data_IF_699651302313
#
_entry.id   IF_699651302313
#
_cell.length_a   1.000
_cell.length_b   1.000
_cell.length_c   1.000
_cell.angle_alpha   90.00
_cell.angle_beta   90.00
_cell.angle_gamma   90.00
#
_symmetry.space_group_name_H-M   'P 1'
#
loop_
_entity.id
_entity.type
_entity.pdbx_description
1 polymer ?
#
# COMPACT_ATOMS: atom_id res chain seq x y z
N UNK A 1 4.04 -12.53 12.50
CA UNK A 1 4.75 -12.62 11.89
C UNK A 1 4.77 -11.37 10.58
N UNK A 2 5.66 -10.44 10.60
CA UNK A 2 6.16 -10.04 9.83
C UNK A 2 6.61 -10.46 9.05
N UNK A 3 6.04 -11.00 7.67
CA UNK A 3 6.44 -11.57 6.49
C UNK A 3 7.92 -10.88 5.65
N UNK A 4 8.80 -11.92 5.77
CA UNK A 4 9.80 -12.16 5.18
C UNK A 4 10.27 -11.29 4.03
N UNK A 5 9.18 -11.36 3.38
CA UNK A 5 9.57 -10.38 1.83
C UNK A 5 9.12 -9.03 2.09
N UNK A 6 8.22 -8.61 2.88
CA UNK A 6 7.84 -7.13 3.39
C UNK A 6 9.59 -6.63 3.58
N UNK A 7 10.04 -7.30 4.24
CA UNK A 7 11.50 -7.12 5.16
C UNK A 7 12.25 -6.99 3.52
N UNK A 8 12.65 -8.33 2.69
CA UNK A 8 13.31 -8.04 1.60
C UNK A 8 13.15 -7.07 0.54
N UNK A 9 12.01 -6.87 0.65
CA UNK A 9 11.61 -5.44 -0.49
C UNK A 9 12.23 -3.87 0.14
N UNK A 10 11.93 -3.97 1.30
CA UNK A 10 12.41 -2.88 2.29
C UNK A 10 14.07 -2.85 1.72
N UNK A 11 14.38 -3.92 2.33
CA UNK A 11 16.33 -3.97 2.15
C UNK A 11 16.72 -3.47 0.69
N UNK A 12 16.49 -4.14 -0.26
CA UNK A 12 16.24 -4.13 -1.74
C UNK A 12 15.79 -1.89 -2.17
N UNK A 13 15.13 -1.67 -1.63
CA UNK A 13 14.71 -0.30 -1.63
C UNK A 13 16.11 0.74 -0.99
N UNK A 14 15.94 -0.08 0.37
CA UNK A 14 17.24 0.87 0.73
C UNK A 14 18.48 1.14 -0.17
N UNK A 15 19.18 -0.08 -0.75
CA UNK A 15 19.99 -0.32 -1.55
C UNK A 15 19.96 0.48 -3.04
N UNK A 16 18.73 -0.24 -3.44
CA UNK A 16 18.41 0.68 -4.60
C UNK A 16 17.87 2.02 -5.00
N UNK A 17 17.03 2.02 -4.41
CA UNK A 17 16.12 3.43 -4.04
C UNK A 17 14.87 3.21 -5.09
N UNK A 18 14.41 1.99 -5.41
CA UNK A 18 13.66 1.21 -6.63
C UNK A 18 12.92 0.06 -6.06
N UNK A 19 11.83 0.32 -5.86
CA UNK A 19 10.39 -0.61 -5.12
C UNK A 19 10.46 -1.63 -6.56
N UNK A 20 11.06 -3.00 -5.73
CA UNK A 20 11.43 -4.02 -7.14
C UNK A 20 9.49 -4.78 -6.96
N UNK A 21 8.84 -4.06 -7.08
CA UNK A 21 7.55 -4.36 -6.96
C UNK A 21 6.73 -4.88 -8.46
N UNK A 22 5.72 -6.29 -8.60
CA UNK A 22 5.36 -7.01 -9.60
C UNK A 22 4.54 -6.07 -10.33
N UNK A 23 4.61 -6.85 -12.09
CA UNK A 23 3.91 -5.96 -12.88
C UNK A 23 2.24 -6.56 -12.40
N UNK A 24 1.84 -6.98 -11.62
CA UNK A 24 0.37 -7.11 -11.16
C UNK A 24 0.64 -6.04 -9.49
N UNK A 25 -0.89 -5.08 -9.28
CA UNK A 25 -0.88 -4.56 -8.26
C UNK A 25 -1.30 -5.80 -6.87
N UNK A 26 -0.38 -6.02 -6.23
CA UNK A 26 -0.48 -6.57 -4.90
C UNK A 26 -0.68 -5.31 -4.08
N UNK A 27 -2.39 -4.95 -3.55
CA UNK A 27 -2.87 -4.01 -2.81
C UNK A 27 -2.41 -4.62 -1.27
N UNK A 28 -1.98 -5.79 -1.20
CA UNK A 28 -2.09 -6.14 0.65
C UNK A 28 -0.45 -6.32 0.84
N UNK A 29 0.37 -6.39 -0.27
CA UNK A 29 1.85 -5.74 -0.55
C UNK A 29 1.96 -4.62 -0.10
N UNK A 30 1.54 -3.71 -0.94
CA UNK A 30 1.75 -2.30 -0.92
C UNK A 30 1.23 -2.02 0.51
N UNK A 31 0.19 -2.48 1.06
CA UNK A 31 -0.23 -1.91 2.50
C UNK A 31 0.82 -2.13 3.39
N UNK A 32 1.24 -3.58 3.52
CA UNK A 32 2.24 -3.80 4.38
C UNK A 32 3.48 -3.65 4.28
N UNK A 33 4.06 -2.93 3.53
CA UNK A 33 5.34 -2.33 3.01
C UNK A 33 4.90 -1.00 3.85
N UNK A 34 3.91 0.04 3.40
CA UNK A 34 3.80 1.36 3.85
C UNK A 34 3.42 1.04 5.63
N UNK A 35 2.78 0.00 6.02
CA UNK A 35 2.86 -0.06 7.76
C UNK A 35 4.52 -0.49 8.31
N UNK A 36 5.42 -1.16 7.11
CA UNK A 36 6.96 -1.37 7.88
C UNK A 36 7.57 0.10 7.92
N UNK A 37 7.03 0.74 6.96
CA UNK A 37 7.50 2.30 6.68
C UNK A 37 7.43 2.71 8.01
N UNK A 38 5.90 2.95 8.62
CA UNK A 38 5.62 3.64 9.88
C UNK A 38 6.40 3.08 10.59
N UNK A 39 6.55 1.92 10.84
CA UNK A 39 7.23 1.14 11.93
C UNK A 39 8.37 1.64 12.26
N UNK A 40 9.24 1.80 11.04
CA UNK A 40 10.05 2.54 11.34
C UNK A 40 10.62 3.89 10.72
N UNK A 41 9.44 4.35 10.94
CA UNK A 41 9.92 6.01 10.52
C UNK A 41 10.72 6.48 9.49
N UNK A 42 10.36 5.84 8.49
CA UNK A 42 11.35 5.77 7.34
C UNK A 42 10.06 6.29 6.50
N UNK A 43 9.83 8.13 5.78
CA UNK A 43 9.10 8.99 5.44
C UNK A 43 9.50 8.86 3.98
N UNK A 44 10.88 8.71 3.34
CA UNK A 44 11.05 8.06 2.56
C UNK A 44 10.82 7.01 1.52
N UNK A 45 10.41 6.13 2.29
CA UNK A 45 10.21 4.81 2.17
C UNK A 45 8.90 4.65 1.67
N UNK A 46 8.38 5.65 2.92
CA UNK A 46 6.40 5.33 2.67
C UNK A 46 6.47 5.93 1.72
N UNK A 47 6.12 7.61 1.30
CA UNK A 47 6.66 7.93 -0.07
C UNK A 47 6.33 7.44 -1.50
N UNK A 48 7.89 6.85 -0.98
CA UNK A 48 7.75 5.97 -2.33
C UNK A 48 7.08 4.82 -2.38
N UNK A 49 6.38 4.22 -1.55
CA UNK A 49 5.59 3.28 -1.56
C UNK A 49 4.15 3.68 -2.30
N UNK A 50 3.55 4.56 -1.29
CA UNK A 50 2.33 5.46 -2.00
C UNK A 50 2.47 5.63 -3.48
N UNK A 51 3.76 6.49 -3.75
CA UNK A 51 3.88 6.59 -5.64
C UNK A 51 3.49 5.95 -6.64
N UNK A 52 4.43 4.24 -5.78
CA UNK A 52 4.73 3.00 -6.46
C UNK A 52 3.01 2.45 -6.85
N UNK A 53 2.57 2.44 -5.46
CA UNK A 53 1.05 2.40 -5.13
C UNK A 53 -0.01 2.66 -6.24
N UNK A 54 -0.31 4.07 -6.02
CA UNK A 54 -0.97 4.53 -6.79
C UNK A 54 -0.83 4.55 -8.39
N UNK A 55 0.41 4.38 -9.06
CA UNK A 55 0.87 4.48 -10.09
C UNK A 55 0.61 3.17 -10.73
N UNK A 56 0.37 2.07 -9.87
CA UNK A 56 0.00 0.32 -10.06
C UNK A 56 -1.07 0.70 -10.13
N UNK A 57 -1.94 1.46 -9.27
CA UNK A 57 -3.57 1.34 -9.00
C UNK A 57 -4.06 1.45 -10.53
N UNK A 58 -3.76 2.91 -10.40
CA UNK A 58 -3.96 3.75 -11.99
C UNK A 58 -3.83 2.88 -13.54
N UNK A 59 -2.25 2.26 -13.29
CA UNK A 59 -1.88 1.65 -14.41
C UNK A 59 -2.87 0.35 -14.93
N UNK A 60 -3.07 -0.29 -13.95
CA UNK A 60 -4.12 -1.71 -14.23
C UNK A 60 -5.74 -1.29 -13.94
N UNK A 61 -5.76 -0.08 -13.58
CA UNK A 61 -7.37 0.07 -12.56
C UNK A 61 -7.80 -0.53 -12.02
N UNK A 62 -7.04 -1.17 -11.04
CA UNK A 62 -7.46 -1.46 -10.14
C UNK A 62 -7.21 -1.30 -8.42
N UNK A 63 -7.89 -1.17 -7.61
CA UNK A 63 -8.14 -0.59 -6.60
C UNK A 63 -7.99 -1.20 -5.14
N UNK A 64 -7.62 -0.86 -4.16
CA UNK A 64 -7.04 -1.29 -2.97
C UNK A 64 -8.40 -2.16 -2.53
N UNK A 65 -8.27 -3.19 -2.05
CA UNK A 65 -9.73 -4.12 -1.27
C UNK A 65 -9.58 -4.10 -0.14
N UNK A 66 -10.69 -4.64 0.37
CA UNK A 66 -11.10 -5.13 1.94
C UNK A 66 -9.73 -5.69 2.81
N UNK A 67 -8.92 -5.96 1.92
CA UNK A 67 -7.98 -7.43 2.66
C UNK A 67 -6.59 -6.13 2.88
N UNK A 68 -6.27 -4.84 1.89
CA UNK A 68 -5.38 -3.98 1.99
C UNK A 68 -6.11 -3.06 3.22
N UNK A 69 -7.53 -2.89 2.57
CA UNK A 69 -7.31 -1.41 3.72
C UNK A 69 -7.46 -2.23 4.96
N UNK A 70 -7.59 -3.36 5.47
CA UNK A 70 -7.54 -4.02 6.65
C UNK A 70 -5.94 -3.85 7.17
N UNK A 71 -5.19 -3.98 6.25
CA UNK A 71 -3.88 -4.28 6.92
C UNK A 71 -3.42 -2.69 7.19
N UNK A 72 -3.94 -1.52 6.84
CA UNK A 72 -3.47 -0.12 6.87
C UNK A 72 -4.03 0.06 8.42
N UNK A 73 -5.59 -0.35 8.72
CA UNK A 73 -6.49 0.35 9.26
C UNK A 73 -5.83 -0.41 10.65
N UNK A 74 -5.59 -1.59 10.56
CA UNK A 74 -4.97 -2.52 11.72
C UNK A 74 -3.44 -2.69 12.39
N UNK A 75 -2.61 -2.16 11.28
CA UNK A 75 -1.32 -1.92 10.94
C UNK A 75 -0.82 -0.33 11.49
N UNK A 76 -1.80 0.72 10.89
CA UNK A 76 -1.05 2.17 11.56
C UNK A 76 -2.07 2.80 12.50
N UNK A 77 -1.59 3.86 12.99
CA UNK A 77 -2.61 5.09 13.89
C UNK A 77 -3.37 5.55 13.29
N UNK A 78 -4.56 6.14 14.04
CA UNK A 78 -5.40 7.04 13.26
C UNK A 78 -5.24 7.97 12.60
N UNK A 79 -4.02 8.90 12.77
CA UNK A 79 -3.80 9.89 12.13
C UNK A 79 -2.62 9.69 10.91
N UNK A 80 -2.56 7.98 11.06
CA UNK A 80 -1.77 7.80 9.34
C UNK A 80 -2.23 8.31 7.96
N UNK A 81 -1.64 9.37 7.28
CA UNK A 81 -1.53 9.42 6.05
C UNK A 81 -2.27 8.84 5.18
N UNK A 82 -1.75 7.27 5.14
CA UNK A 82 -2.16 5.82 4.40
C UNK A 82 -3.69 5.89 4.44
N UNK A 83 -4.64 5.64 5.82
CA UNK A 83 -5.96 5.51 5.67
C UNK A 83 -6.41 6.95 4.92
N UNK A 84 -5.71 8.19 4.80
CA UNK A 84 -6.58 9.20 3.85
C UNK A 84 -6.45 8.99 2.66
N UNK A 85 -4.90 8.44 2.13
CA UNK A 85 -5.08 8.10 0.79
C UNK A 85 -6.01 6.45 0.20
N UNK A 86 -5.93 6.17 1.41
CA UNK A 86 -7.23 4.38 1.26
C UNK A 86 -9.14 5.59 0.66
N UNK A 87 -8.84 6.20 1.40
CA UNK A 87 -10.33 6.35 1.24
C UNK A 87 -10.27 7.56 -0.01
N UNK A 88 -9.10 8.68 -0.49
CA UNK A 88 -9.16 9.53 -1.43
C UNK A 88 -9.55 8.41 -2.84
N UNK A 89 -8.64 7.09 -3.14
CA UNK A 89 -8.63 6.09 -3.87
C UNK A 89 -9.97 5.83 -3.96
N UNK A 90 -10.84 5.46 -3.10
CA UNK A 90 -12.46 4.77 -2.79
C UNK A 90 -12.86 6.45 -3.21
N UNK A 91 -12.97 7.14 -2.72
CA UNK A 91 -13.98 8.09 -2.98
C UNK A 91 -14.07 8.56 -4.73
N UNK A 92 -13.20 8.62 -5.12
CA UNK A 92 -12.62 9.42 -6.57
C UNK A 92 -12.78 7.94 -7.30
N UNK A 93 -12.22 6.81 -7.18
CA UNK A 93 -12.44 5.46 -8.36
C UNK A 93 -13.57 4.66 -7.42
N UNK A 94 -14.32 4.71 -6.65
CA UNK A 94 -15.05 3.76 -6.06
C UNK A 94 -16.64 3.00 -7.44
N UNK A 95 -16.55 2.08 -7.11
CA UNK A 95 -17.42 1.77 -8.15
C UNK A 95 -18.35 0.52 -7.27
N UNK A 96 -19.53 1.30 -7.63
CA UNK A 96 -20.63 -0.21 -6.93
C UNK A 96 -20.41 -1.28 -7.11
N UNK A 97 -19.97 -2.17 -8.37
CA UNK A 97 -19.68 -3.23 -8.47
C UNK A 97 -18.66 -3.81 -7.18
N UNK A 98 -17.53 -3.08 -6.34
CA UNK A 98 -17.03 -3.13 -5.09
C UNK A 98 -17.80 -3.56 -4.16
N UNK A 99 -18.98 -3.06 -3.65
CA UNK A 99 -19.59 -3.64 -2.51
C UNK A 99 -20.19 -4.92 -2.94
N UNK A 100 -20.89 -4.82 -3.87
CA UNK A 100 -21.55 -6.11 -4.08
C UNK A 100 -21.23 -7.91 -4.26
N UNK A 101 -19.79 -7.44 -4.38
CA UNK A 101 -18.76 -9.35 -4.62
C UNK A 101 -18.71 -9.37 -2.66
N UNK A 102 -18.87 -8.71 -1.84
CA UNK A 102 -18.27 -9.35 -0.16
C UNK A 102 -19.46 -9.86 0.24
#
# INVERSE_FOLDING_TARGET
DEDLTVVEIYFKWLYSRNLPVSNHTDHVQYSRLYVLGEKLMNEAFQNAVIDDYAEASHAQDEWPTRSAVRVIYDGTTTESPARRLLIDMYCWHGDEKWVDND
#
